data_IF_156791441860
#
_entry.id   IF_156791441860
#
_cell.length_a   1.000
_cell.length_b   1.000
_cell.length_c   1.000
_cell.angle_alpha   90.00
_cell.angle_beta   90.00
_cell.angle_gamma   90.00
#
_symmetry.space_group_name_H-M   'P 1'
#
loop_
_entity.id
_entity.type
_entity.pdbx_description
1 polymer ?
#
# COMPACT_ATOMS: atom_id res chain seq x y z
N UNK A 1 13.62 38.12 11.70
CA UNK A 1 13.30 36.21 12.14
C UNK A 1 13.16 35.52 11.03
N UNK A 2 13.78 34.50 11.01
CA UNK A 2 14.82 34.25 9.73
C UNK A 2 13.60 32.97 9.23
N UNK A 3 14.18 33.51 8.28
CA UNK A 3 13.26 32.34 6.66
C UNK A 3 13.84 31.28 6.84
N UNK A 4 12.73 29.93 7.50
CA UNK A 4 13.06 28.38 7.30
C UNK A 4 13.08 27.84 5.54
N UNK A 5 14.21 28.01 5.44
CA UNK A 5 14.18 27.57 4.02
C UNK A 5 14.25 26.48 3.84
N UNK A 6 14.01 25.16 4.78
CA UNK A 6 13.81 24.18 5.24
C UNK A 6 12.62 23.09 4.82
N UNK A 7 11.62 23.85 4.54
CA UNK A 7 10.54 22.91 3.93
C UNK A 7 10.25 23.21 2.70
N UNK A 8 10.65 22.27 1.87
CA UNK A 8 10.03 22.22 0.53
C UNK A 8 8.90 21.68 0.61
N UNK A 9 8.06 22.17 -0.19
CA UNK A 9 6.89 21.58 0.03
C UNK A 9 6.82 21.10 -1.24
N UNK A 10 6.60 19.60 -0.31
CA UNK A 10 6.46 18.38 -2.09
C UNK A 10 5.43 17.41 -1.30
N UNK A 11 4.67 17.21 -2.37
CA UNK A 11 3.79 15.72 -2.39
C UNK A 11 4.65 14.47 -1.68
N UNK A 12 4.15 13.31 -1.19
CA UNK A 12 4.80 12.23 -0.87
C UNK A 12 5.17 11.39 -1.72
N UNK A 13 4.82 11.12 -3.08
CA UNK A 13 5.35 10.30 -3.89
C UNK A 13 6.63 11.36 -4.62
N UNK A 14 6.60 12.49 -4.95
CA UNK A 14 7.44 13.48 -4.88
C UNK A 14 8.75 13.46 -4.30
N UNK A 15 8.70 13.38 -3.12
CA UNK A 15 9.49 13.28 -2.27
C UNK A 15 10.28 11.57 -1.92
N UNK A 16 9.36 10.61 -2.62
CA UNK A 16 9.71 9.67 -2.47
C UNK A 16 10.54 9.21 -4.02
N UNK A 17 9.96 9.63 -5.14
CA UNK A 17 10.81 9.57 -6.05
C UNK A 17 12.06 10.57 -6.75
N UNK A 18 12.20 11.50 -5.96
CA UNK A 18 13.22 12.16 -5.91
C UNK A 18 14.55 11.90 -5.04
N UNK A 19 14.06 10.59 -4.07
CA UNK A 19 15.00 9.98 -3.38
C UNK A 19 15.49 8.88 -4.26
N UNK A 20 14.90 8.33 -4.55
CA UNK A 20 14.96 7.01 -5.15
C UNK A 20 16.41 7.28 -6.37
N UNK A 21 15.65 8.69 -7.12
CA UNK A 21 16.67 9.31 -8.17
C UNK A 21 17.80 9.67 -7.29
N UNK A 22 17.65 10.05 -5.84
CA UNK A 22 18.90 10.86 -5.60
C UNK A 22 20.07 9.90 -4.67
N UNK A 23 19.33 8.64 -4.63
CA UNK A 23 20.25 7.69 -3.76
C UNK A 23 20.07 6.02 -3.99
N UNK A 24 20.10 6.07 -5.54
CA UNK A 24 19.47 4.85 -5.77
C UNK A 24 20.38 3.50 -5.24
N UNK A 25 21.44 3.77 -5.41
CA UNK A 25 22.54 2.80 -4.72
C UNK A 25 22.77 2.42 -3.74
N UNK A 26 22.06 3.35 -2.59
CA UNK A 26 22.57 3.27 -1.21
C UNK A 26 21.13 2.41 -0.33
N UNK A 27 21.69 1.30 0.45
CA UNK A 27 20.98 0.30 1.33
C UNK A 27 19.72 1.71 2.03
N UNK A 28 19.04 1.08 2.10
CA UNK A 28 17.71 2.19 2.46
C UNK A 28 16.55 0.83 3.72
N UNK A 29 16.76 -0.39 3.38
CA UNK A 29 15.72 -1.23 4.02
C UNK A 29 16.74 -2.61 4.36
N UNK A 30 16.19 -2.77 6.04
CA UNK A 30 16.62 -3.88 6.23
C UNK A 30 15.84 -4.96 6.80
N UNK A 31 16.17 -6.01 6.95
CA UNK A 31 15.02 -7.31 7.89
C UNK A 31 15.76 -8.62 8.20
N UNK A 32 15.21 -8.73 9.09
CA UNK A 32 15.63 -10.24 9.40
C UNK A 32 14.95 -11.53 8.42
N UNK A 33 15.73 -12.44 7.96
CA UNK A 33 15.13 -13.77 7.20
C UNK A 33 15.44 -15.08 7.40
N UNK A 34 15.72 -14.77 8.91
CA UNK A 34 16.27 -15.91 9.40
C UNK A 34 17.05 -15.76 10.85
N UNK A 35 17.24 -16.41 12.06
CA UNK A 35 17.92 -16.09 13.34
C UNK A 35 19.36 -15.42 13.09
N UNK A 36 20.08 -15.12 12.04
CA UNK A 36 21.42 -14.80 11.76
C UNK A 36 21.25 -14.24 10.52
N UNK A 37 20.41 -14.24 9.75
CA UNK A 37 20.36 -13.95 8.23
C UNK A 37 19.74 -12.29 8.08
N UNK A 38 19.84 -11.37 7.65
CA UNK A 38 20.01 -10.31 7.07
C UNK A 38 19.84 -10.11 5.92
N UNK A 39 18.47 -9.47 5.63
CA UNK A 39 18.60 -9.17 3.76
C UNK A 39 18.29 -7.64 3.59
N UNK A 40 18.76 -7.23 2.60
CA UNK A 40 18.65 -5.45 2.37
C UNK A 40 18.38 -4.81 0.98
N UNK A 41 17.53 -4.09 0.79
CA UNK A 41 17.48 -3.51 -0.28
C UNK A 41 18.05 -1.90 -0.56
N UNK A 42 18.35 -1.71 -1.92
CA UNK A 42 18.50 -0.11 -2.10
C UNK A 42 17.75 0.14 -2.82
N UNK A 43 17.48 1.92 -3.02
CA UNK A 43 16.58 2.83 -3.26
C UNK A 43 15.82 2.40 -4.60
N UNK A 44 17.01 1.79 -5.12
CA UNK A 44 16.61 1.32 -7.04
C UNK A 44 15.65 0.38 -6.86
N UNK A 45 15.78 -0.94 -5.94
CA UNK A 45 15.65 -1.75 -5.90
C UNK A 45 13.89 -1.67 -4.99
N UNK A 46 13.71 -0.48 -3.83
CA UNK A 46 12.19 -0.24 -3.52
C UNK A 46 11.78 0.46 -4.39
N UNK A 47 12.39 1.52 -5.23
CA UNK A 47 11.50 1.97 -6.58
C UNK A 47 11.20 1.07 -7.33
N UNK A 48 11.90 0.29 -7.58
CA UNK A 48 10.90 -0.89 -8.86
C UNK A 48 9.94 -1.51 -8.00
N UNK A 49 10.08 -1.91 -7.20
CA UNK A 49 9.08 -2.07 -6.28
C UNK A 49 7.61 -1.39 -6.01
N UNK A 50 7.70 -0.32 -5.69
CA UNK A 50 7.03 0.64 -5.71
C UNK A 50 6.28 1.04 -7.44
N UNK A 51 6.97 1.06 -8.24
CA UNK A 51 6.95 1.26 -9.53
C UNK A 51 5.91 0.33 -10.37
N UNK A 52 6.15 -1.00 -9.96
CA UNK A 52 5.35 -2.10 -10.26
C UNK A 52 4.30 -2.21 -9.69
N UNK A 53 4.08 -1.95 -8.19
CA UNK A 53 2.77 -2.44 -7.64
C UNK A 53 1.68 -1.12 -8.15
N UNK A 54 2.70 0.15 -7.95
CA UNK A 54 1.45 1.15 -8.40
C UNK A 54 0.80 0.58 -9.33
N UNK A 55 1.99 0.25 -10.75
CA UNK A 55 0.90 -0.14 -11.99
C UNK A 55 0.51 -0.67 -12.02
N UNK A 56 0.61 -1.80 -11.25
CA UNK A 56 -0.71 -3.26 -10.79
C UNK A 56 -1.86 -2.59 -10.18
N UNK A 57 -2.09 -1.80 -9.32
CA UNK A 57 -2.66 -1.08 -8.93
C UNK A 57 -3.67 -0.25 -10.14
N UNK A 58 -3.07 0.64 -10.64
CA UNK A 58 -3.64 1.16 -12.02
C UNK A 58 -4.63 -0.23 -13.20
N UNK A 59 -3.55 -1.37 -13.46
CA UNK A 59 -4.22 -2.06 -14.13
C UNK A 59 -5.33 -2.83 -13.30
N UNK A 60 -5.57 -2.68 -12.09
CA UNK A 60 -6.80 -3.20 -11.43
C UNK A 60 -7.81 -1.58 -11.29
N UNK A 61 -7.80 -0.80 -12.22
CA UNK A 61 -8.20 0.50 -12.13
C UNK A 61 -8.79 1.32 -11.14
N UNK A 62 -7.49 1.17 -9.78
CA UNK A 62 -7.65 2.34 -8.91
C UNK A 62 -7.83 3.61 -9.90
N UNK A 63 -8.11 4.42 -9.18
CA UNK A 63 -8.34 6.08 -9.50
C UNK A 63 -7.64 7.13 -8.33
N UNK A 64 -7.84 7.87 -8.49
CA UNK A 64 -7.28 9.01 -7.46
C UNK A 64 -8.25 9.05 -6.29
N UNK A 65 -7.97 9.07 -5.24
CA UNK A 65 -8.45 9.35 -3.90
C UNK A 65 -9.49 8.18 -3.59
N UNK A 66 -9.02 6.99 -4.36
CA UNK A 66 -10.12 5.59 -3.65
C UNK A 66 -8.72 5.23 -2.56
N UNK A 67 -9.64 4.16 -1.91
CA UNK A 67 -9.12 4.02 -0.50
C UNK A 67 -8.64 2.23 -0.72
N UNK A 68 -7.34 2.32 0.04
CA UNK A 68 -7.03 0.77 0.01
C UNK A 68 -6.22 0.74 1.54
N UNK A 69 -6.68 -0.26 1.87
CA UNK A 69 -6.54 -0.83 3.14
C UNK A 69 -5.17 -1.58 3.33
N UNK A 70 -4.48 -1.58 4.31
CA UNK A 70 -3.21 -2.49 4.69
C UNK A 70 -3.77 -3.15 6.29
N UNK A 71 -3.71 -4.69 6.56
CA UNK A 71 -3.72 -5.01 7.32
C UNK A 71 -2.62 -5.89 7.67
N UNK A 72 -1.51 -5.39 7.76
CA UNK A 72 -0.09 -5.74 8.31
C UNK A 72 0.56 -5.77 9.28
N UNK A 73 1.47 -7.02 9.80
CA UNK A 73 2.77 -6.37 10.94
C UNK A 73 3.57 -6.08 9.88
N UNK A 74 4.67 -5.27 10.93
CA UNK A 74 5.87 -4.59 10.36
C UNK A 74 6.74 -5.52 9.65
N UNK A 75 6.60 -5.38 7.97
CA UNK A 75 7.65 -6.28 7.14
C UNK A 75 7.92 -5.23 5.86
N UNK A 76 8.83 -5.31 5.60
CA UNK A 76 9.23 -4.57 4.29
C UNK A 76 8.25 -4.07 3.52
N UNK A 77 7.68 -5.01 3.09
CA UNK A 77 6.13 -5.00 1.90
C UNK A 77 5.19 -4.19 1.87
N UNK A 78 5.26 -3.52 3.55
CA UNK A 78 4.34 -2.83 4.42
C UNK A 78 4.93 -1.18 3.78
N UNK A 79 5.82 -0.83 3.76
CA UNK A 79 6.60 0.37 2.51
C UNK A 79 6.35 0.28 1.63
N UNK A 80 6.55 -1.27 1.02
CA UNK A 80 6.23 -0.57 -0.95
C UNK A 80 5.10 -0.80 -0.76
N UNK A 81 3.75 -1.19 0.23
CA UNK A 81 2.73 -1.40 -0.68
C UNK A 81 2.00 -0.12 -0.22
N UNK A 82 2.52 0.53 1.06
CA UNK A 82 2.11 1.56 1.00
C UNK A 82 2.72 3.26 -0.15
N UNK A 83 3.88 3.44 -0.08
CA UNK A 83 4.30 3.84 -1.17
C UNK A 83 3.71 3.69 -2.12
N UNK A 84 3.08 2.91 -2.67
CA UNK A 84 2.45 2.29 -4.43
C UNK A 84 1.36 2.82 -4.23
N UNK A 85 0.18 2.70 -3.04
CA UNK A 85 -0.92 3.44 -3.04
C UNK A 85 -0.73 5.05 -3.11
N UNK A 86 -0.07 5.82 -2.20
CA UNK A 86 0.53 6.98 -2.83
C UNK A 86 0.56 7.64 -4.09
N UNK A 87 1.66 6.82 -4.79
CA UNK A 87 2.09 6.92 -6.16
C UNK A 87 0.70 6.61 -7.20
N UNK A 88 0.02 5.89 -6.74
CA UNK A 88 -1.23 5.83 -7.70
C UNK A 88 -2.14 7.20 -7.41
N UNK A 89 -1.73 8.18 -6.24
CA UNK A 89 -2.72 8.80 -5.43
C UNK A 89 -3.94 8.14 -4.60
N UNK A 90 -4.43 7.53 -4.19
CA UNK A 90 -5.12 6.82 -3.42
C UNK A 90 -4.98 7.02 -2.38
N UNK A 91 -5.37 6.72 -1.16
CA UNK A 91 -5.63 6.92 0.17
C UNK A 91 -5.17 5.49 1.00
N UNK A 92 -4.52 5.48 1.53
CA UNK A 92 -4.09 4.33 2.88
C UNK A 92 -4.98 4.51 3.17
N UNK A 93 -5.37 3.45 3.90
CA UNK A 93 -6.49 3.20 5.24
C UNK A 93 -5.18 1.79 6.35
N UNK A 94 -4.83 2.55 7.67
CA UNK A 94 -3.90 1.52 8.16
C UNK A 94 -5.23 0.59 8.86
N UNK A 95 -4.95 -0.27 9.20
CA UNK A 95 -5.29 -1.66 10.09
C UNK A 95 -4.76 -2.17 10.73
N UNK A 96 -4.94 -2.60 12.16
CA UNK A 96 -4.34 -3.34 12.81
C UNK A 96 -4.39 -4.62 13.22
N UNK A 97 -3.35 -5.39 12.29
CA UNK A 97 -3.59 -6.62 12.38
C UNK A 97 -3.98 -7.72 13.25
N UNK A 98 -4.22 -7.69 14.51
CA UNK A 98 -5.23 -8.33 15.49
C UNK A 98 -5.98 -8.14 15.93
N UNK A 99 -7.16 -7.05 14.85
CA UNK A 99 -7.79 -6.54 14.88
C UNK A 99 -8.85 -8.01 15.06
N UNK A 100 -10.21 -8.01 15.58
CA UNK A 100 -11.04 -8.92 15.30
C UNK A 100 -11.64 -8.64 13.49
N UNK A 101 -12.07 -9.91 12.83
CA UNK A 101 -12.74 -9.70 11.16
C UNK A 101 -13.82 -8.95 11.68
N UNK A 102 -14.75 -8.99 12.63
CA UNK A 102 -15.91 -7.66 12.84
C UNK A 102 -15.59 -6.11 12.52
N UNK A 103 -14.25 -6.52 13.36
CA UNK A 103 -13.45 -4.74 13.47
C UNK A 103 -12.81 -4.15 12.19
N UNK A 104 -12.01 -5.30 11.90
CA UNK A 104 -11.94 -5.09 10.40
C UNK A 104 -13.08 -5.20 9.25
N UNK A 105 -13.91 -5.88 9.08
CA UNK A 105 -14.99 -5.87 8.50
C UNK A 105 -15.48 -4.32 8.33
N UNK A 106 -15.55 -3.70 9.63
CA UNK A 106 -16.01 -2.52 10.09
C UNK A 106 -15.85 -1.54 9.66
N UNK A 107 -13.66 -0.83 9.67
CA UNK A 107 -13.33 -0.48 9.24
C UNK A 107 -13.09 -0.33 7.17
N UNK A 108 -13.32 -1.69 7.22
CA UNK A 108 -13.25 -1.74 5.28
C UNK A 108 -14.31 -1.15 4.64
N UNK A 109 -15.44 -1.23 5.25
CA UNK A 109 -17.03 -0.64 4.97
C UNK A 109 -16.73 1.01 5.21
N UNK A 110 -16.36 1.51 6.24
CA UNK A 110 -16.38 3.03 6.66
C UNK A 110 -15.66 3.45 5.65
N UNK A 111 -14.10 2.83 5.43
CA UNK A 111 -13.38 3.57 4.76
C UNK A 111 -13.90 3.70 3.51
N UNK A 112 -14.33 2.69 2.93
CA UNK A 112 -15.42 1.92 1.56
C UNK A 112 -14.06 1.62 0.56
N UNK A 113 -13.39 1.14 1.39
CA UNK A 113 -11.94 0.46 0.77
C UNK A 113 -12.08 -0.27 -0.05
N UNK A 114 -11.68 -0.37 -1.62
CA UNK A 114 -11.67 -1.35 -2.62
C UNK A 114 -10.84 -2.29 -2.69
N UNK A 115 -9.27 -2.46 -1.84
CA UNK A 115 -8.26 -3.10 -2.07
C UNK A 115 -7.38 -3.29 -0.43
N UNK A 116 -7.75 -4.64 -0.06
CA UNK A 116 -7.38 -4.59 1.19
C UNK A 116 -6.13 -5.43 1.09
N UNK A 117 -4.45 -5.08 1.17
CA UNK A 117 -3.52 -5.85 1.50
C UNK A 117 -3.61 -6.51 2.75
N UNK A 118 -3.10 -7.96 2.85
CA UNK A 118 -2.73 -8.79 4.51
C UNK A 118 -1.52 -9.34 4.32
N UNK A 119 -0.48 -9.45 5.17
CA UNK A 119 0.69 -9.91 5.67
C UNK A 119 0.43 -11.59 5.63
N UNK A 120 -0.49 -12.36 5.56
CA UNK A 120 -0.40 -13.42 5.79
C UNK A 120 -1.62 -14.27 5.68
N UNK A 121 -1.57 -15.51 5.43
CA UNK A 121 -3.00 -16.20 5.19
C UNK A 121 -3.95 -16.37 6.46
N UNK A 122 -3.51 -16.05 7.58
CA UNK A 122 -3.91 -16.00 8.50
C UNK A 122 -5.21 -14.96 8.86
N UNK A 123 -4.62 -13.92 8.24
CA UNK A 123 -5.58 -12.19 8.36
C UNK A 123 -6.36 -12.74 6.87
N UNK A 124 -5.72 -13.53 5.81
CA UNK A 124 -6.79 -13.71 4.18
C UNK A 124 -8.12 -14.68 5.06
N UNK A 125 -7.89 -15.54 5.82
CA UNK A 125 -8.53 -16.42 6.54
C UNK A 125 -9.70 -15.62 7.10
N UNK A 126 -9.39 -14.41 8.08
CA UNK A 126 -10.15 -13.39 8.54
C UNK A 126 -11.46 -12.48 7.35
N UNK A 127 -10.47 -12.26 6.18
CA UNK A 127 -11.04 -11.46 5.12
C UNK A 127 -12.28 -12.38 4.59
N UNK A 128 -11.68 -13.51 4.10
CA UNK A 128 -12.93 -14.33 3.53
C UNK A 128 -14.03 -14.47 4.07
N UNK A 129 -13.87 -15.04 5.28
CA UNK A 129 -15.03 -15.25 6.28
C UNK A 129 -16.02 -14.09 6.20
N UNK A 130 -15.43 -13.06 6.49
CA UNK A 130 -16.48 -11.71 6.12
C UNK A 130 -16.56 -11.38 4.71
N UNK A 131 -15.87 -11.75 3.70
CA UNK A 131 -16.52 -11.64 2.20
C UNK A 131 -17.42 -10.75 1.78
N UNK A 132 -18.50 -11.16 2.38
CA UNK A 132 -19.88 -11.62 1.97
C UNK A 132 -20.55 -9.76 2.46
N UNK A 133 -19.77 -9.57 3.76
CA UNK A 133 -20.12 -8.21 4.51
C UNK A 133 -19.55 -6.75 4.22
N UNK A 134 -18.74 -7.06 3.21
CA UNK A 134 -17.91 -6.08 2.88
C UNK A 134 -17.91 -6.03 0.82
N UNK A 135 -18.97 -5.38 0.51
CA UNK A 135 -19.28 -5.18 -0.64
C UNK A 135 -18.69 -4.33 -1.79
N UNK A 136 -17.93 -3.61 -0.81
CA UNK A 136 -17.51 -2.28 -1.98
C UNK A 136 -15.80 -3.14 -2.21
N UNK A 137 -15.43 -4.20 -1.12
CA UNK A 137 -13.94 -4.84 -1.24
C UNK A 137 -13.66 -5.76 -2.56
N UNK A 138 -12.89 -5.22 -3.70
CA UNK A 138 -12.82 -5.88 -4.74
C UNK A 138 -11.90 -6.99 -5.08
N UNK A 139 -10.43 -6.62 -4.25
CA UNK A 139 -9.51 -7.38 -4.23
C UNK A 139 -8.92 -7.79 -3.00
N UNK A 140 -8.45 -8.53 -2.66
CA UNK A 140 -6.80 -8.54 -1.45
C UNK A 140 -5.64 -8.87 -1.96
N UNK A 141 -4.76 -8.65 -1.76
CA UNK A 141 -3.38 -8.83 -2.12
C UNK A 141 -2.47 -8.94 -0.76
N UNK A 142 -1.81 -10.84 -0.63
CA UNK A 142 -1.19 -10.93 -0.01
C UNK A 142 -0.24 -10.71 0.08
N UNK A 143 0.87 -10.62 1.10
CA UNK A 143 2.27 -9.89 1.07
C UNK A 143 3.69 -11.01 1.47
N UNK A 144 2.73 -12.37 1.66
CA UNK A 144 3.63 -13.51 1.97
C UNK A 144 3.86 -13.82 0.27
N UNK A 145 5.47 -14.39 0.63
CA UNK A 145 5.72 -15.23 -0.94
C UNK A 145 5.19 -16.32 -0.92
N UNK A 146 5.05 -16.98 -0.29
CA UNK A 146 5.03 -18.79 -0.34
C UNK A 146 2.87 -18.29 -0.53
N UNK A 147 2.27 -17.85 -0.28
CA UNK A 147 1.01 -17.82 -0.82
C UNK A 147 0.61 -17.78 -2.22
N UNK A 148 -0.07 -19.55 -2.26
CA UNK A 148 -0.43 -20.66 -3.59
C UNK A 148 -1.47 -20.63 -3.16
N UNK A 149 -2.50 -19.31 -3.91
CA UNK A 149 -4.24 -20.01 -3.78
C UNK A 149 -4.55 -19.64 -5.13
N UNK A 150 -6.30 -20.32 -4.93
CA UNK A 150 -6.70 -19.70 -6.59
C UNK A 150 -8.11 -19.21 -6.84
N UNK A 151 -8.08 -18.59 -5.80
CA UNK A 151 -9.72 -17.10 -5.20
C UNK A 151 -8.99 -16.25 -6.64
N UNK A 152 -9.94 -16.08 -7.31
CA UNK A 152 -10.18 -15.12 -8.30
C UNK A 152 -9.67 -13.91 -7.81
N UNK A 153 -10.43 -13.55 -6.67
CA UNK A 153 -10.10 -12.05 -6.35
C UNK A 153 -8.81 -11.96 -4.79
N UNK A 154 -8.56 -12.89 -4.66
CA UNK A 154 -6.44 -12.38 -4.10
C UNK A 154 -5.52 -13.17 -5.14
N UNK A 155 -4.84 -11.75 -4.89
CA UNK A 155 -3.35 -11.71 -5.51
C UNK A 155 -2.28 -11.73 -4.53
N UNK A 156 -1.02 -12.45 -4.81
CA UNK A 156 -0.17 -11.75 -3.91
C UNK A 156 0.52 -10.66 -5.00
N UNK A 157 1.72 -10.36 -3.77
CA UNK A 157 2.74 -9.23 -4.59
C UNK A 157 3.28 -9.12 -5.88
N UNK A 158 3.43 -10.62 -5.68
CA UNK A 158 4.87 -10.82 -7.10
C UNK A 158 3.60 -11.00 -8.94
N UNK A 159 2.33 -11.28 -8.53
CA UNK A 159 1.54 -10.91 -9.24
C UNK A 159 1.21 -9.74 -9.53
N UNK A 160 0.63 -9.07 -8.67
CA UNK A 160 0.20 -7.60 -8.75
C UNK A 160 1.74 -6.60 -9.48
N UNK A 161 2.86 -7.05 -8.72
CA UNK A 161 3.88 -6.83 -9.90
C UNK A 161 4.17 -7.00 -11.10
N UNK A 162 3.84 -8.05 -11.30
CA UNK A 162 3.64 -8.75 -12.67
C UNK A 162 2.95 -7.91 -13.37
N UNK A 163 1.39 -7.79 -13.00
CA UNK A 163 0.07 -6.88 -13.68
C UNK A 163 0.90 -5.59 -14.17
N UNK A 164 1.84 -4.91 -13.21
CA UNK A 164 1.92 -3.84 -13.15
C UNK A 164 3.27 -3.60 -14.58
N UNK A 165 3.93 -4.62 -14.41
CA UNK A 165 5.13 -4.83 -15.37
C UNK A 165 4.68 -4.49 -16.73
N UNK A 166 3.41 -5.56 -16.92
CA UNK A 166 3.00 -5.67 -18.07
C UNK A 166 1.59 -4.48 -18.58
N UNK A 167 1.51 -4.06 -17.61
CA UNK A 167 0.59 -2.76 -17.84
C UNK A 167 1.86 -1.10 -18.63
N UNK A 168 2.99 -1.54 -17.54
CA UNK A 168 3.80 -0.41 -17.99
C UNK A 168 4.37 -0.29 -19.39
N UNK A 169 4.60 -2.07 -19.95
CA UNK A 169 5.09 -2.45 -21.29
C UNK A 169 4.36 -1.43 -22.25
N UNK A 170 2.68 -1.34 -22.08
CA UNK A 170 1.52 -1.32 -22.58
C UNK A 170 1.43 0.47 -22.47
N UNK A 171 2.05 1.24 -21.28
CA UNK A 171 2.02 2.38 -21.02
C UNK A 171 2.93 2.97 -20.46
N UNK A 172 4.30 3.25 -21.29
CA UNK A 172 5.48 3.41 -20.24
C UNK A 172 5.49 4.87 -19.50
N UNK A 173 4.78 5.82 -19.36
CA UNK A 173 4.71 7.11 -18.95
C UNK A 173 3.64 7.25 -18.48
N UNK A 174 2.79 6.00 -17.57
CA UNK A 174 1.48 6.48 -16.74
C UNK A 174 1.58 6.08 -15.52
N UNK A 175 2.66 5.32 -14.65
CA UNK A 175 3.27 5.74 -13.76
C UNK A 175 3.42 7.24 -13.28
N UNK A 176 4.70 7.97 -14.61
CA UNK A 176 5.03 9.17 -14.28
C UNK A 176 3.92 10.24 -14.41
N UNK A 177 3.02 10.18 -15.09
CA UNK A 177 1.75 11.02 -15.18
C UNK A 177 1.01 10.51 -13.73
N UNK A 178 0.78 9.42 -13.14
CA UNK A 178 -0.07 8.84 -12.39
C UNK A 178 0.66 9.95 -10.68
N UNK A 179 1.82 9.82 -10.72
CA UNK A 179 2.52 10.12 -9.60
C UNK A 179 2.47 11.61 -9.41
N UNK A 180 3.27 12.56 -10.83
CA UNK A 180 2.72 14.09 -10.52
C UNK A 180 1.42 14.14 -10.91
N UNK A 181 0.30 13.69 -10.75
CA UNK A 181 -0.95 14.27 -10.84
C UNK A 181 -0.88 14.51 -9.58
N UNK A 182 -0.78 13.81 -8.21
CA UNK A 182 -1.18 13.75 -6.98
C UNK A 182 -0.73 15.30 -6.60
N UNK A 183 -1.99 16.04 -5.99
CA UNK A 183 -1.92 17.35 -5.58
C UNK A 183 -1.27 17.71 -4.03
N UNK A 184 -1.13 18.70 -3.12
CA UNK A 184 -0.72 18.74 -2.07
C UNK A 184 -1.88 18.94 -0.69
N UNK A 185 -2.95 18.76 -1.32
CA UNK A 185 -4.46 18.65 -0.53
C UNK A 185 -4.77 17.75 -0.70
N UNK A 186 -4.26 16.76 -1.94
CA UNK A 186 -4.78 15.04 -1.73
C UNK A 186 -4.50 14.62 -0.18
N UNK A 187 -5.74 13.52 -0.20
CA UNK A 187 -5.63 12.68 1.43
C UNK A 187 -4.73 11.47 0.73
N UNK A 188 -3.82 11.20 1.76
CA UNK A 188 -2.96 10.49 1.71
C UNK A 188 -3.25 9.02 2.64
N UNK A 189 -3.58 9.46 3.98
CA UNK A 189 -3.23 8.47 5.00
C UNK A 189 -4.85 8.63 5.61
N UNK A 190 -5.72 7.58 5.92
CA UNK A 190 -6.79 7.35 7.36
C UNK A 190 -6.16 6.25 8.48
N UNK A 191 -5.91 6.72 9.52
CA UNK A 191 -5.77 6.38 10.73
C UNK A 191 -7.18 5.73 11.79
N UNK A 192 -7.29 4.97 11.90
CA UNK A 192 -8.34 4.55 13.41
C UNK A 192 -7.97 4.65 14.57
N UNK A 193 -8.20 5.24 15.03
CA UNK A 193 -8.09 5.37 16.90
C UNK A 193 -9.07 4.87 17.61
N UNK A 194 -8.96 4.04 18.35
CA UNK A 194 -10.24 4.28 19.89
C UNK A 194 -10.37 5.23 19.65
N UNK A 195 -12.18 5.46 19.63
CA UNK A 195 -12.62 6.87 20.09
C UNK A 195 -13.11 6.66 21.40
N UNK A 196 -13.12 7.48 22.06
CA UNK A 196 -13.47 7.47 23.52
C UNK A 196 -15.11 7.27 23.67
N UNK A 197 -16.05 6.79 22.69
CA UNK A 197 -17.00 5.89 22.72
C UNK A 197 -16.77 4.44 22.81
N UNK A 198 -15.56 4.05 22.54
CA UNK A 198 -15.38 2.49 21.96
C UNK A 198 -15.49 2.63 20.24
N UNK A 199 -16.33 3.38 20.18
CA UNK A 199 -16.37 2.99 17.92
C UNK A 199 -15.11 3.92 17.52
N UNK A 200 -14.23 2.97 16.75
CA UNK A 200 -13.32 3.16 15.90
C UNK A 200 -13.43 4.53 15.21
N UNK A 201 -13.19 5.83 15.00
CA UNK A 201 -13.22 7.33 14.28
C UNK A 201 -11.82 7.35 13.28
N UNK A 202 -12.11 7.35 11.85
CA UNK A 202 -11.22 7.25 10.80
C UNK A 202 -10.35 8.93 10.86
N UNK A 203 -9.51 8.94 11.42
CA UNK A 203 -8.76 10.41 11.04
C UNK A 203 -8.00 10.48 9.55
N UNK A 204 -8.45 11.62 9.09
CA UNK A 204 -7.43 11.65 7.42
C UNK A 204 -6.07 12.86 8.08
#
# INVERSE_FOLDING_TARGET
MSNRQYLVRETLPRMFDSVVARYGECRCQWWQTGPETTTSLNYTQVGQAVRELTSGLMCLNVVMQDRIAIMARNCPQWLWSDFSILNAGAVTVTIFPRLSQREMAYIINDSGSRILYVDDTVNLGKVLNMWNEMPRLEKVIVMQDNYVGSHPDVLNLYQLRELGAKFLFRHPEAYDERWQSVGMHDRSTIVYSSGISGRRLGVV
#
